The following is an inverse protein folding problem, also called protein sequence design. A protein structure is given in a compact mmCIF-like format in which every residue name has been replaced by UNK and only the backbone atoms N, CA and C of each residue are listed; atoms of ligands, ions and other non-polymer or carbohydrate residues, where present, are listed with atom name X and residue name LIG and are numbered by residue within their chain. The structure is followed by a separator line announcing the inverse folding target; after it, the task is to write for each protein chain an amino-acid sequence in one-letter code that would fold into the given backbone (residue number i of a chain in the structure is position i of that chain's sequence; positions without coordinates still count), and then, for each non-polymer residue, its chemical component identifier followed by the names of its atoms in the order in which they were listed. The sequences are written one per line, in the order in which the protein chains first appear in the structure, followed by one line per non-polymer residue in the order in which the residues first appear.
data_IF_244455487884
#
_entry.id   IF_244455487884
#
_cell.length_a   1.000
_cell.length_b   1.000
_cell.length_c   1.000
_cell.angle_alpha   90.00
_cell.angle_beta   90.00
_cell.angle_gamma   90.00
#
_symmetry.space_group_name_H-M   'P 1'
#
loop_
_entity.id
_entity.type
_entity.pdbx_description
1 polymer ?
#
# COMPACT_ATOMS: atom_id res chain seq x y z
N UNK A 1 -13.96 -13.59 0.85
CA UNK A 1 -12.44 -13.05 0.95
C UNK A 1 -11.95 -12.27 1.49
N UNK A 2 -11.28 -12.16 3.18
CA UNK A 2 -11.44 -11.53 3.73
C UNK A 2 -9.85 -10.47 3.16
N UNK A 3 -9.74 -9.29 2.95
CA UNK A 3 -8.05 -9.12 3.55
C UNK A 3 -7.33 -8.52 4.68
N UNK A 4 -6.21 -8.60 4.94
CA UNK A 4 -5.46 -8.82 5.84
C UNK A 4 -6.00 -7.76 7.07
N UNK A 5 -6.32 -6.64 6.36
CA UNK A 5 -7.06 -5.92 7.42
C UNK A 5 -8.31 -5.65 7.80
N UNK A 6 -8.53 -6.96 7.18
CA UNK A 6 -10.10 -7.41 8.14
C UNK A 6 -10.38 -8.67 8.86
N UNK A 7 -9.06 -8.73 9.22
CA UNK A 7 -8.94 -10.57 9.92
C UNK A 7 -8.04 -10.60 10.68
N UNK A 8 -8.05 -10.78 11.69
CA UNK A 8 -6.65 -11.62 12.42
C UNK A 8 -6.86 -12.95 13.14
N UNK A 9 -5.53 -13.49 12.98
CA UNK A 9 -5.54 -14.99 13.33
C UNK A 9 -4.29 -15.19 14.47
N UNK A 10 -4.71 -16.21 15.48
CA UNK A 10 -3.56 -16.92 15.88
C UNK A 10 -3.74 -18.37 15.66
N UNK A 11 -2.11 -18.60 15.74
CA UNK A 11 -1.93 -19.96 15.44
C UNK A 11 -0.74 -20.69 16.69
N UNK A 12 -0.88 -22.12 16.60
CA UNK A 12 -0.77 -22.65 17.65
C UNK A 12 1.23 -22.90 16.83
N UNK A 13 2.00 -23.92 17.58
CA UNK A 13 3.45 -23.76 17.51
C UNK A 13 3.82 -24.58 15.72
N UNK A 14 2.59 -25.27 15.73
CA UNK A 14 2.59 -26.36 14.64
C UNK A 14 2.19 -25.52 13.36
N UNK A 15 1.45 -24.36 13.74
CA UNK A 15 1.03 -23.43 12.71
C UNK A 15 -0.51 -24.00 12.06
N UNK A 16 -1.20 -24.59 13.32
CA UNK A 16 -2.55 -25.01 13.29
C UNK A 16 -3.37 -23.49 13.53
N UNK A 17 -4.73 -23.08 13.55
CA UNK A 17 -5.39 -22.06 13.47
C UNK A 17 -6.00 -22.37 14.97
N UNK A 18 -5.80 -21.39 15.85
CA UNK A 18 -6.29 -21.34 17.03
C UNK A 18 -7.68 -20.90 17.34
N UNK A 19 -7.95 -19.49 16.64
CA UNK A 19 -8.37 -18.43 16.71
C UNK A 19 -8.43 -17.29 15.97
N UNK A 20 -9.64 -17.34 15.09
CA UNK A 20 -10.02 -16.18 14.15
C UNK A 20 -10.78 -15.08 14.18
N UNK A 21 -10.68 -13.73 13.84
CA UNK A 21 -11.97 -12.69 14.22
C UNK A 21 -11.44 -12.03 12.75
N UNK A 22 -12.81 -12.31 12.29
CA UNK A 22 -13.08 -11.18 11.11
C UNK A 22 -14.21 -9.87 11.43
N UNK A 23 -14.02 -9.13 11.07
CA UNK A 23 -14.72 -7.94 10.76
C UNK A 23 -15.34 -7.46 9.30
N UNK A 24 -16.47 -7.14 9.52
CA UNK A 24 -17.16 -7.11 7.95
C UNK A 24 -18.47 -5.76 8.82
N UNK A 25 -18.18 -4.76 7.92
CA UNK A 25 -19.13 -3.74 7.75
C UNK A 25 -20.31 -4.02 6.92
N UNK A 26 -21.68 -3.87 7.73
CA UNK A 26 -22.62 -4.33 6.55
C UNK A 26 -23.87 -3.14 7.01
N UNK A 27 -25.00 -2.98 6.46
CA UNK A 27 -25.89 -2.02 6.24
C UNK A 27 -26.87 -2.68 7.93
N UNK A 28 -27.13 -1.53 8.85
CA UNK A 28 -27.74 -2.09 10.11
C UNK A 28 -29.62 -2.51 9.83
N UNK A 29 -30.14 -2.31 8.43
CA UNK A 29 -31.26 -2.43 8.12
C UNK A 29 -31.20 -4.51 8.34
N UNK A 30 -29.72 -4.87 7.58
CA UNK A 30 -29.95 -6.45 7.91
C UNK A 30 -29.67 -6.81 8.88
N UNK A 31 -29.47 -7.05 9.79
CA UNK A 31 -29.14 -7.36 11.21
C UNK A 31 -29.94 -6.57 12.67
N UNK A 32 -31.33 -5.49 12.15
CA UNK A 32 -31.67 -4.73 12.65
C UNK A 32 -32.82 -6.02 13.74
N UNK A 33 -33.55 -7.09 13.56
CA UNK A 33 -33.94 -7.99 13.98
C UNK A 33 -33.15 -8.76 14.37
N UNK A 34 -31.69 -8.62 14.79
CA UNK A 34 -30.88 -9.45 15.32
C UNK A 34 -30.24 -8.78 16.49
N UNK A 35 -30.44 -7.48 16.66
CA UNK A 35 -29.34 -6.98 17.78
C UNK A 35 -30.55 -6.57 18.82
N UNK A 36 -29.83 -6.87 19.80
CA UNK A 36 -30.55 -6.65 21.21
C UNK A 36 -30.96 -4.61 21.15
N UNK A 37 -32.19 -4.60 21.95
CA UNK A 37 -32.78 -3.46 21.64
C UNK A 37 -31.22 -2.34 22.58
N UNK A 38 -30.60 -2.94 23.36
CA UNK A 38 -29.74 -2.13 24.06
C UNK A 38 -28.84 -1.32 22.74
N UNK A 39 -28.37 -2.20 21.94
CA UNK A 39 -27.66 -1.96 21.00
C UNK A 39 -27.79 -0.60 20.34
N UNK A 40 -29.29 -1.01 19.69
CA UNK A 40 -29.96 -0.49 18.67
C UNK A 40 -30.25 0.80 19.59
N UNK A 41 -30.29 1.35 20.73
CA UNK A 41 -30.71 2.56 21.36
C UNK A 41 -28.81 3.09 21.50
N UNK A 42 -28.13 2.68 21.53
CA UNK A 42 -26.54 3.29 21.94
C UNK A 42 -26.68 3.37 20.19
N UNK A 43 -26.45 2.95 19.08
CA UNK A 43 -26.13 3.02 18.04
C UNK A 43 -27.55 4.68 17.15
N UNK A 44 -28.47 4.40 17.33
CA UNK A 44 -29.32 5.71 17.29
C UNK A 44 -28.81 6.81 17.84
N UNK A 45 -27.71 6.25 18.96
CA UNK A 45 -27.57 7.64 19.96
C UNK A 45 -26.13 8.25 18.95
N UNK A 46 -25.34 7.77 18.25
CA UNK A 46 -24.55 7.90 17.62
C UNK A 46 -24.15 8.64 16.23
N UNK A 47 -25.74 7.85 15.43
CA UNK A 47 -25.79 8.30 14.07
C UNK A 47 -26.44 9.47 13.93
N UNK A 48 -26.95 10.40 14.48
CA UNK A 48 -27.68 11.47 14.68
C UNK A 48 -26.65 12.59 14.38
N UNK A 49 -25.62 12.15 13.51
CA UNK A 49 -24.02 13.37 13.37
C UNK A 49 -23.57 13.45 11.91
N UNK A 50 -24.11 12.26 11.22
CA UNK A 50 -23.90 11.81 9.61
C UNK A 50 -24.51 12.33 9.01
N UNK A 51 -24.34 12.89 7.64
CA UNK A 51 -25.17 13.76 6.27
C UNK A 51 -25.51 12.72 5.59
N UNK A 52 -24.82 11.57 5.31
CA UNK A 52 -24.70 10.34 4.39
C UNK A 52 -25.46 9.07 5.35
N UNK A 53 -26.91 8.98 5.01
CA UNK A 53 -27.79 8.35 5.31
C UNK A 53 -27.82 6.53 5.60
N UNK A 54 -26.30 5.93 5.50
CA UNK A 54 -26.16 4.81 5.03
C UNK A 54 -25.69 4.19 6.56
N UNK A 55 -26.64 3.43 7.45
CA UNK A 55 -26.83 3.50 9.13
C UNK A 55 -25.51 2.07 8.63
N UNK A 56 -24.38 2.43 8.68
CA UNK A 56 -23.37 1.11 8.52
C UNK A 56 -22.86 0.23 10.13
N UNK A 57 -22.71 -0.64 10.29
CA UNK A 57 -22.02 -0.79 11.74
C UNK A 57 -21.44 -2.37 11.27
N UNK A 58 -20.09 -2.55 12.22
CA UNK A 58 -18.98 -3.46 12.09
C UNK A 58 -19.63 -4.61 12.99
N UNK A 59 -19.30 -5.61 12.26
CA UNK A 59 -19.86 -6.95 12.79
C UNK A 59 -18.73 -8.03 12.47
N UNK A 60 -18.09 -8.42 14.15
CA UNK A 60 -16.92 -9.49 14.50
C UNK A 60 -17.20 -10.70 14.11
N UNK A 61 -16.48 -11.64 13.67
CA UNK A 61 -17.16 -12.44 13.88
C UNK A 61 -15.59 -13.44 14.20
N UNK A 62 -16.23 -13.74 15.68
CA UNK A 62 -15.40 -14.79 16.58
C UNK A 62 -15.18 -16.55 16.58
N UNK A 63 -13.86 -16.84 16.22
CA UNK A 63 -14.10 -18.09 15.76
C UNK A 63 -12.54 -19.03 16.67
N UNK A 64 -13.33 -19.88 17.43
CA UNK A 64 -12.30 -20.33 18.71
C UNK A 64 -11.98 -22.12 18.54
N UNK A 65 -10.97 -22.38 18.54
CA UNK A 65 -11.06 -23.68 18.54
C UNK A 65 -11.20 -24.72 19.81
N UNK A 66 -12.31 -25.09 19.84
CA UNK A 66 -12.34 -25.97 21.27
C UNK A 66 -12.02 -27.39 21.16
N UNK A 67 -11.18 -27.75 21.47
CA UNK A 67 -10.47 -29.43 21.09
C UNK A 67 -10.44 -29.44 19.45
N UNK A 68 -11.13 -30.39 19.14
CA UNK A 68 -11.45 -31.27 18.28
C UNK A 68 -12.79 -30.23 16.98
N UNK A 69 -12.90 -29.12 17.43
CA UNK A 69 -14.31 -28.66 16.70
C UNK A 69 -13.78 -26.99 16.58
N UNK A 70 -14.38 -26.04 15.74
CA UNK A 70 -14.05 -24.97 15.86
C UNK A 70 -16.00 -24.02 15.96
N UNK A 71 -15.91 -23.29 17.34
CA UNK A 71 -17.07 -22.57 17.85
C UNK A 71 -17.06 -21.13 17.23
N UNK A 72 -18.18 -21.11 16.65
CA UNK A 72 -18.01 -19.24 16.01
C UNK A 72 -19.40 -18.73 16.88
N UNK A 73 -18.95 -17.19 17.22
CA UNK A 73 -20.42 -16.58 17.54
C UNK A 73 -19.82 -15.17 16.43
N UNK A 74 -20.75 -14.19 16.66
CA UNK A 74 -20.96 -12.79 15.89
C UNK A 74 -21.52 -11.68 17.28
N UNK A 75 -20.25 -10.99 16.71
CA UNK A 75 -20.89 -9.35 18.00
C UNK A 75 -21.23 -8.15 17.21
N UNK A 76 -21.13 -7.37 17.79
CA UNK A 76 -21.24 -6.09 17.20
C UNK A 76 -22.15 -5.22 18.74
N UNK A 77 -20.85 -4.14 18.37
CA UNK A 77 -20.55 -2.96 19.81
C UNK A 77 -20.22 -3.52 20.59
N UNK A 78 -19.46 -5.02 20.86
CA UNK A 78 -18.80 -5.61 22.11
C UNK A 78 -19.89 -6.67 22.71
N UNK A 79 -21.51 -6.71 21.91
CA UNK A 79 -22.47 -7.83 22.36
C UNK A 79 -22.52 -8.87 21.51
N UNK A 80 -22.67 -10.13 21.72
CA UNK A 80 -22.81 -11.08 21.31
C UNK A 80 -24.58 -11.46 20.23
N UNK A 81 -24.66 -11.63 19.61
CA UNK A 81 -25.88 -12.27 18.58
C UNK A 81 -26.01 -13.38 19.22
N UNK A 82 -27.17 -13.70 19.83
CA UNK A 82 -27.77 -14.81 20.55
C UNK A 82 -27.58 -16.06 19.24
N UNK A 83 -28.01 -15.66 18.03
CA UNK A 83 -28.68 -16.50 16.95
C UNK A 83 -27.34 -16.72 16.40
N UNK A 84 -26.26 -16.31 16.32
CA UNK A 84 -24.84 -15.96 15.32
C UNK A 84 -24.20 -17.46 15.97
N UNK A 85 -24.38 -17.98 16.82
CA UNK A 85 -23.45 -19.58 17.43
C UNK A 85 -23.75 -20.60 16.48
N UNK A 86 -22.42 -20.98 15.60
CA UNK A 86 -22.56 -22.25 15.07
C UNK A 86 -21.15 -22.94 16.00
N UNK A 87 -20.96 -24.01 15.19
CA UNK A 87 -19.88 -25.41 15.54
C UNK A 87 -20.12 -25.52 14.10
N UNK A 88 -18.47 -26.64 14.11
CA UNK A 88 -18.16 -27.46 12.83
C UNK A 88 -17.07 -28.33 13.58
N UNK A 89 -16.87 -29.46 12.76
CA UNK A 89 -15.51 -29.92 12.96
C UNK A 89 -14.52 -29.59 12.57
N UNK A 90 -13.22 -29.60 13.04
CA UNK A 90 -11.93 -29.30 12.46
C UNK A 90 -11.58 -29.18 11.16
N UNK A 91 -11.96 -30.77 10.80
CA UNK A 91 -11.88 -30.75 9.02
C UNK A 91 -12.86 -30.38 8.29
N UNK A 92 -13.90 -29.73 8.42
CA UNK A 92 -14.61 -29.27 7.65
C UNK A 92 -15.11 -27.54 8.39
N UNK A 93 -14.25 -26.85 9.09
CA UNK A 93 -13.97 -25.86 9.28
C UNK A 93 -14.58 -24.64 7.41
N UNK A 94 -15.81 -23.77 8.16
CA UNK A 94 -15.34 -22.78 6.90
C UNK A 94 -14.83 -21.54 6.61
N UNK A 95 -13.80 -21.45 7.80
CA UNK A 95 -12.67 -20.31 7.56
C UNK A 95 -11.66 -21.34 7.75
N UNK A 96 -10.82 -20.68 6.61
CA UNK A 96 -9.41 -21.45 5.85
C UNK A 96 -8.46 -20.00 6.00
N UNK A 97 -7.92 -20.14 6.62
CA UNK A 97 -6.58 -18.86 7.04
C UNK A 97 -5.38 -19.03 5.74
N UNK A 98 -5.17 -18.94 4.89
CA UNK A 98 -4.17 -19.07 4.01
C UNK A 98 -2.45 -18.50 4.22
N UNK A 99 -2.04 -18.91 3.92
CA UNK A 99 -0.23 -18.83 3.94
C UNK A 99 0.42 -18.93 2.90
N UNK A 100 0.96 -17.87 2.47
CA UNK A 100 2.05 -18.24 0.83
C UNK A 100 3.81 -18.79 1.53
N UNK A 101 4.38 -17.86 2.41
CA UNK A 101 5.37 -17.81 2.67
C UNK A 101 5.29 -17.72 4.00
N UNK A 102 5.62 -19.61 5.02
CA UNK A 102 5.37 -19.59 6.11
C UNK A 102 6.89 -19.10 6.92
N UNK A 103 6.65 -18.87 7.69
CA UNK A 103 7.85 -18.59 8.99
C UNK A 103 7.47 -19.37 10.06
N UNK A 104 8.24 -20.16 10.63
CA UNK A 104 8.21 -21.14 12.09
C UNK A 104 7.87 -19.78 12.84
N UNK A 105 6.74 -20.18 13.63
CA UNK A 105 5.97 -18.97 14.80
C UNK A 105 5.64 -17.72 14.37
N UNK A 106 5.07 -17.53 13.55
CA UNK A 106 4.60 -16.36 12.88
C UNK A 106 2.90 -17.24 12.34
N UNK A 107 2.15 -15.73 12.93
CA UNK A 107 0.67 -16.41 12.29
C UNK A 107 0.35 -15.95 10.94
N UNK A 108 1.13 -15.10 10.29
CA UNK A 108 1.14 -14.31 8.65
C UNK A 108 2.06 -14.95 8.19
N UNK A 109 1.80 -14.88 7.33
CA UNK A 109 2.44 -15.35 5.87
C UNK A 109 3.31 -14.20 5.26
N UNK A 110 4.19 -14.07 5.05
CA UNK A 110 5.06 -13.42 4.24
C UNK A 110 4.70 -12.94 3.30
N UNK A 111 4.65 -11.60 2.81
CA UNK A 111 4.66 -10.93 1.15
C UNK A 111 5.76 -11.19 0.44
N UNK A 112 5.94 -11.43 -1.07
CA UNK A 112 7.20 -11.22 -1.81
C UNK A 112 7.98 -10.32 -1.71
N UNK A 113 6.85 -8.83 -1.49
CA UNK A 113 7.48 -7.55 -1.76
C UNK A 113 8.89 -7.29 -0.27
N UNK A 114 8.01 -7.91 0.95
CA UNK A 114 8.99 -8.41 1.81
C UNK A 114 10.32 -8.67 1.80
N UNK A 115 10.23 -9.89 1.44
CA UNK A 115 11.68 -11.00 1.05
C UNK A 115 12.77 -10.00 0.40
N UNK A 116 11.82 -9.00 -1.00
CA UNK A 116 12.78 -8.42 -1.75
C UNK A 116 12.93 -7.23 -1.71
N UNK A 117 12.49 -6.30 -0.54
CA UNK A 117 12.40 -4.76 -0.15
C UNK A 117 13.91 -4.06 -0.25
N UNK A 118 14.86 -5.41 -0.33
CA UNK A 118 16.50 -4.53 -0.70
C UNK A 118 16.82 -4.08 -1.58
N UNK A 119 16.48 -5.36 -2.52
CA UNK A 119 16.37 -4.87 -4.18
C UNK A 119 16.13 -4.47 -4.42
N UNK A 120 14.72 -3.78 -4.33
CA UNK A 120 13.41 -2.99 -4.80
C UNK A 120 13.82 -1.42 -4.23
N UNK A 121 14.35 -1.53 -3.35
CA UNK A 121 15.47 -0.28 -2.89
C UNK A 121 16.33 0.30 -3.66
N UNK A 122 17.25 -1.01 -4.10
CA UNK A 122 18.72 -0.61 -4.80
C UNK A 122 17.99 -0.42 -6.17
N UNK A 123 16.69 -0.86 -6.69
CA UNK A 123 16.74 -0.93 -8.43
C UNK A 123 15.92 0.64 -8.27
N UNK A 124 14.91 0.81 -7.07
CA UNK A 124 14.27 2.17 -7.27
C UNK A 124 15.48 3.56 -7.28
N UNK A 125 16.58 3.22 -6.29
CA UNK A 125 17.99 4.19 -6.56
C UNK A 125 18.41 4.00 -7.50
N UNK A 126 18.56 3.15 -8.11
CA UNK A 126 19.65 3.24 -9.65
C UNK A 126 18.77 3.64 -10.84
N UNK A 127 17.47 3.12 -10.64
CA UNK A 127 16.67 4.55 -11.64
C UNK A 127 16.68 5.97 -11.38
N UNK A 128 16.25 6.22 -10.00
CA UNK A 128 16.67 7.61 -9.91
C UNK A 128 17.46 7.98 -10.52
N UNK A 129 19.01 7.61 -9.95
CA UNK A 129 20.52 8.17 -10.45
C UNK A 129 20.19 8.08 -11.92
N UNK A 130 19.69 7.26 -13.03
CA UNK A 130 20.20 7.17 -14.40
C UNK A 130 19.13 8.38 -14.70
N UNK A 131 17.97 8.94 -14.14
CA UNK A 131 16.98 10.02 -14.45
C UNK A 131 17.95 10.75 -14.47
N UNK A 132 18.77 11.47 -13.26
CA UNK A 132 19.30 12.37 -12.92
C UNK A 132 20.34 12.67 -13.61
N UNK A 133 21.06 11.60 -13.70
CA UNK A 133 22.28 11.19 -14.69
C UNK A 133 22.29 11.84 -16.06
N UNK A 134 20.90 11.57 -16.77
CA UNK A 134 20.21 11.60 -17.88
C UNK A 134 20.07 13.34 -17.90
N UNK A 135 19.49 13.95 -17.11
CA UNK A 135 19.10 14.80 -16.74
C UNK A 135 20.27 16.18 -16.78
N UNK A 136 21.41 15.65 -15.95
CA UNK A 136 22.98 16.09 -15.92
C UNK A 136 23.37 16.21 -17.31
N UNK A 137 23.51 15.26 -18.00
CA UNK A 137 24.05 15.10 -19.24
C UNK A 137 23.41 15.78 -20.46
N UNK A 138 22.22 15.91 -20.07
CA UNK A 138 21.31 16.93 -21.22
C UNK A 138 21.81 18.94 -21.01
N UNK A 139 22.30 19.00 -19.97
CA UNK A 139 22.43 20.27 -19.83
C UNK A 139 23.74 20.74 -20.14
N UNK A 140 24.11 21.60 -21.01
CA UNK A 140 24.90 21.76 -22.27
C UNK A 140 25.15 23.63 -21.51
N UNK A 141 26.34 24.21 -21.25
CA UNK A 141 26.84 25.60 -20.90
C UNK A 141 27.74 25.81 -21.74
N UNK A 142 27.23 26.93 -22.45
CA UNK A 142 28.05 27.15 -23.06
C UNK A 142 28.84 28.68 -22.62
N UNK A 143 30.14 28.56 -22.90
CA UNK A 143 31.22 29.42 -21.99
C UNK A 143 31.32 30.26 -23.32
N UNK A 144 31.91 31.08 -22.82
CA UNK A 144 31.98 32.89 -24.01
C UNK A 144 33.26 33.19 -23.50
N UNK A 145 34.42 33.43 -24.10
CA UNK A 145 35.92 34.05 -23.76
C UNK A 145 35.58 35.81 -23.45
N UNK A 146 36.46 36.53 -22.07
CA UNK A 146 36.04 37.55 -22.08
C UNK A 146 36.35 38.36 -22.93
N UNK A 147 37.40 37.94 -24.02
CA UNK A 147 37.83 39.12 -25.27
C UNK A 147 37.00 38.48 -26.35
N UNK A 148 35.99 37.60 -26.71
CA UNK A 148 35.33 37.44 -27.42
C UNK A 148 34.42 38.61 -28.08
N UNK A 149 34.46 39.31 -28.96
CA UNK A 149 33.32 39.70 -30.05
C UNK A 149 31.86 39.05 -30.06
N UNK A 150 31.53 37.95 -29.24
CA UNK A 150 30.19 37.68 -29.71
C UNK A 150 30.06 37.57 -27.97
N UNK A 151 28.64 38.50 -27.87
CA UNK A 151 27.89 38.29 -26.85
C UNK A 151 27.06 37.43 -26.16
N UNK A 152 27.61 37.01 -25.01
CA UNK A 152 26.53 35.91 -24.26
C UNK A 152 24.80 35.86 -24.94
N UNK A 153 24.53 37.18 -24.57
CA UNK A 153 23.14 37.59 -24.87
C UNK A 153 22.76 37.05 -26.55
N UNK A 154 23.61 37.75 -27.44
CA UNK A 154 23.45 36.51 -28.63
C UNK A 154 23.21 35.66 -29.01
N UNK A 155 24.04 34.86 -28.59
CA UNK A 155 24.40 33.28 -28.32
C UNK A 155 22.76 32.60 -27.68
N UNK A 156 22.50 33.45 -26.55
CA UNK A 156 21.04 32.91 -25.94
C UNK A 156 19.63 33.17 -26.93
N UNK A 157 20.03 33.82 -27.35
CA UNK A 157 18.75 34.43 -28.10
C UNK A 157 18.74 33.63 -29.86
N UNK A 158 19.75 32.96 -30.25
CA UNK A 158 20.15 32.76 -31.37
C UNK A 158 19.10 31.49 -31.85
N UNK A 159 18.17 31.60 -32.29
CA UNK A 159 17.84 29.74 -32.85
C UNK A 159 18.53 29.10 -33.72
N UNK A 160 17.78 27.81 -33.60
CA UNK A 160 18.46 26.77 -34.70
C UNK A 160 18.75 27.15 -35.84
N UNK A 161 20.11 26.65 -36.10
CA UNK A 161 20.96 27.14 -37.50
C UNK A 161 21.10 28.73 -37.55
N UNK A 162 21.27 29.75 -37.23
CA UNK A 162 21.39 30.77 -36.48
C UNK A 162 22.92 31.47 -36.91
N UNK A 163 23.05 32.25 -37.79
CA UNK A 163 24.56 32.59 -38.34
C UNK A 163 25.09 33.54 -36.72
N UNK A 164 26.06 33.70 -36.21
CA UNK A 164 26.06 34.71 -35.42
C UNK A 164 27.92 34.97 -35.99
N UNK A 165 28.16 36.14 -35.83
CA UNK A 165 29.09 36.94 -35.93
C UNK A 165 30.33 36.88 -34.76
N UNK A 166 31.71 35.81 -35.07
CA UNK A 166 32.40 35.32 -33.46
C UNK A 166 33.55 34.80 -34.35
N UNK A 167 34.32 34.54 -33.08
CA UNK A 167 35.28 32.97 -33.38
C UNK A 167 34.99 31.82 -33.06
N UNK A 168 35.18 31.08 -33.31
CA UNK A 168 34.85 29.40 -33.43
C UNK A 168 35.50 29.46 -32.07
N UNK A 169 36.64 29.53 -31.24
CA UNK A 169 37.63 29.30 -30.50
C UNK A 169 36.93 29.84 -29.04
N UNK A 170 36.50 31.00 -29.35
CA UNK A 170 35.89 32.08 -28.42
C UNK A 170 34.77 31.05 -27.72
N UNK A 171 34.20 30.53 -28.10
CA UNK A 171 32.49 29.93 -27.72
C UNK A 171 33.32 27.95 -27.08
N UNK A 172 33.57 27.94 -26.10
CA UNK A 172 33.10 26.49 -25.26
C UNK A 172 32.11 25.83 -24.96
N UNK A 173 32.10 24.74 -25.25
CA UNK A 173 31.01 23.93 -24.37
C UNK A 173 31.62 23.00 -23.99
N UNK A 174 30.60 23.64 -22.26
CA UNK A 174 30.96 22.32 -20.91
C UNK A 174 29.93 21.52 -21.21
N UNK A 175 30.00 20.47 -21.39
CA UNK A 175 28.95 19.31 -21.31
C UNK A 175 29.51 18.39 -19.75
N UNK A 176 28.34 18.58 -18.66
CA UNK A 176 28.28 17.95 -18.06
C UNK A 176 27.87 16.38 -17.82
N UNK A 177 29.02 15.59 -17.92
CA UNK A 177 28.73 14.12 -17.80
C UNK A 177 28.87 13.67 -19.32
N UNK A 178 29.54 12.45 -19.17
CA UNK A 178 29.78 11.60 -20.60
C UNK A 178 28.36 10.36 -20.70
N UNK A 179 27.23 10.52 -21.65
CA UNK A 179 26.42 9.43 -21.46
C UNK A 179 27.29 8.09 -21.36
N UNK A 180 26.70 7.42 -20.30
CA UNK A 180 26.90 5.80 -19.83
C UNK A 180 25.87 5.19 -21.17
N UNK A 181 27.25 4.59 -21.58
CA UNK A 181 26.74 3.60 -22.57
C UNK A 181 25.89 2.33 -21.74
N UNK A 182 25.06 2.39 -21.44
CA UNK A 182 24.17 1.32 -20.92
C UNK A 182 23.89 0.68 -22.24
N UNK A 183 25.06 -0.54 -22.48
CA UNK A 183 24.74 -1.86 -23.22
C UNK A 183 23.97 -3.17 -22.87
#
# INVERSE_FOLDING_TARGET
LYPLNRYVVERDGNGNVIEIITKETIAKKLIEDQLPEDVLKEYDSVVDSSPDNVEECDIYTHVTRDNNRYVWHQEVHGKILEKSYGKAPVDVTPWIALRFNTVDGEDYGRGRVGQFIGDLKSLEALSQALVEGSAAAAKVVFTVSPSSTTKPSTLANAGNGAIVQGRPDDIGVVQVGKTADFR
#
